data_IF_797025577003
#
_entry.id   IF_797025577003
#
_cell.length_a   1.000
_cell.length_b   1.000
_cell.length_c   1.000
_cell.angle_alpha   90.00
_cell.angle_beta   90.00
_cell.angle_gamma   90.00
#
_symmetry.space_group_name_H-M   'P 1'
#
loop_
_entity.id
_entity.type
_entity.pdbx_description
1 polymer ?
#
# COMPACT_ATOMS: atom_id res chain seq x y z
N UNK A 1 -0.78 -1.82 0.05
CA UNK A 1 -0.05 -0.94 -1.21
C UNK A 1 -1.06 0.33 -1.31
N UNK A 2 -0.26 1.59 -0.46
CA UNK A 2 -1.03 2.99 -1.31
C UNK A 2 -0.29 3.43 -2.40
N UNK A 3 -1.36 3.82 -3.03
CA UNK A 3 -0.77 4.61 -4.28
C UNK A 3 -1.37 5.95 -4.77
N UNK A 4 -0.84 7.12 -5.30
CA UNK A 4 -1.40 7.75 -6.13
C UNK A 4 -1.23 8.84 -7.15
N UNK A 5 -1.71 9.47 -7.46
CA UNK A 5 -1.30 9.87 -9.23
C UNK A 5 -0.51 11.60 -8.81
N UNK A 6 0.66 12.49 -9.62
CA UNK A 6 0.92 12.94 -9.04
C UNK A 6 0.89 13.92 -10.77
N UNK A 7 0.64 15.09 -10.69
CA UNK A 7 1.34 15.66 -12.30
C UNK A 7 0.73 17.03 -12.15
N UNK A 8 1.53 17.81 -13.16
CA UNK A 8 1.16 19.27 -12.94
C UNK A 8 0.89 19.74 -14.58
N UNK A 9 1.50 21.29 -15.47
CA UNK A 9 1.21 21.29 -16.54
C UNK A 9 2.42 21.68 -16.84
N UNK A 10 3.52 20.83 -17.37
CA UNK A 10 4.86 20.88 -18.30
C UNK A 10 4.99 22.48 -17.84
N UNK A 11 5.56 23.18 -16.74
CA UNK A 11 5.91 24.27 -16.61
C UNK A 11 7.00 24.00 -15.80
N UNK A 12 7.35 23.52 -14.71
CA UNK A 12 8.40 23.68 -13.88
C UNK A 12 8.75 22.29 -13.29
N UNK A 13 9.38 22.28 -12.27
CA UNK A 13 10.01 20.77 -12.21
C UNK A 13 9.10 20.77 -10.72
N UNK A 14 8.35 19.52 -10.17
CA UNK A 14 8.24 19.31 -9.23
C UNK A 14 8.75 18.01 -8.26
N UNK A 15 8.92 18.32 -7.09
CA UNK A 15 9.35 17.46 -5.82
C UNK A 15 8.54 16.90 -5.01
N UNK A 16 7.82 15.72 -5.60
CA UNK A 16 6.86 15.34 -4.68
C UNK A 16 7.16 14.07 -3.73
N UNK A 17 6.55 13.98 -2.66
CA UNK A 17 6.38 13.32 -1.41
C UNK A 17 5.60 12.47 -1.34
N UNK A 18 5.68 11.18 -0.70
CA UNK A 18 4.99 10.26 -0.19
C UNK A 18 5.32 9.70 0.78
N UNK A 19 4.44 9.61 2.02
CA UNK A 19 4.61 8.81 3.73
C UNK A 19 3.83 7.77 3.89
N UNK A 20 3.98 6.56 4.39
CA UNK A 20 3.12 5.95 5.17
C UNK A 20 3.43 6.14 6.43
N UNK A 21 2.81 5.83 7.49
CA UNK A 21 2.81 5.84 9.11
C UNK A 21 2.17 5.04 9.82
N UNK A 22 2.13 4.45 10.54
CA UNK A 22 2.23 3.66 11.59
C UNK A 22 0.76 4.59 12.62
N UNK A 23 -0.49 3.60 13.27
CA UNK A 23 -0.93 4.72 14.33
C UNK A 23 -0.21 5.03 15.62
N UNK A 24 0.85 5.23 15.72
CA UNK A 24 2.18 5.71 16.32
C UNK A 24 3.06 6.69 15.86
N UNK A 25 2.61 6.86 14.55
CA UNK A 25 3.52 7.80 14.20
C UNK A 25 5.10 7.78 13.75
N UNK A 26 5.25 6.00 13.35
CA UNK A 26 6.68 5.32 12.93
C UNK A 26 6.19 5.60 11.63
N UNK A 27 7.28 6.15 10.93
CA UNK A 27 7.48 6.04 8.94
C UNK A 27 7.53 4.64 8.85
N UNK A 28 6.27 4.11 8.28
CA UNK A 28 6.61 2.59 7.62
C UNK A 28 7.39 2.48 5.98
N UNK A 29 6.79 3.18 5.30
CA UNK A 29 7.45 3.59 3.86
C UNK A 29 7.54 5.05 3.31
N UNK A 30 8.54 5.28 2.48
CA UNK A 30 8.59 6.61 1.96
C UNK A 30 8.51 6.30 0.08
N UNK A 31 8.09 7.23 -0.37
CA UNK A 31 8.53 7.54 -2.07
C UNK A 31 8.98 9.00 -2.58
N UNK A 32 9.37 9.23 -3.52
CA UNK A 32 9.84 10.44 -3.41
C UNK A 32 10.23 10.33 -5.36
N UNK A 33 9.67 11.63 -5.69
CA UNK A 33 9.08 11.58 -7.18
C UNK A 33 9.34 12.92 -7.87
N UNK A 34 10.63 12.77 -8.90
CA UNK A 34 10.51 14.32 -9.39
C UNK A 34 9.82 14.85 -10.59
N UNK A 35 8.81 15.48 -10.98
CA UNK A 35 8.07 15.76 -12.02
C UNK A 35 9.00 16.81 -12.72
N UNK A 36 9.63 16.80 -14.29
CA UNK A 36 10.34 17.02 -14.96
C UNK A 36 9.81 18.22 -15.55
N UNK A 37 9.87 19.98 -15.45
CA UNK A 37 9.41 20.76 -16.16
C UNK A 37 8.85 20.59 -17.45
N UNK A 38 9.72 19.87 -18.35
CA UNK A 38 9.24 18.92 -19.84
C UNK A 38 7.93 18.55 -19.64
N UNK A 39 7.67 17.71 -18.75
CA UNK A 39 6.52 16.50 -18.35
C UNK A 39 5.31 17.00 -18.51
N UNK A 40 4.35 17.22 -19.14
CA UNK A 40 2.87 16.86 -19.14
C UNK A 40 1.44 16.17 -18.57
N UNK A 41 1.91 16.36 -17.07
CA UNK A 41 0.61 15.28 -16.11
C UNK A 41 2.33 15.22 -15.51
N UNK A 42 2.58 14.17 -14.95
CA UNK A 42 3.09 13.19 -14.06
C UNK A 42 3.19 11.57 -14.07
N UNK A 43 3.52 11.03 -12.52
CA UNK A 43 2.91 9.08 -12.74
C UNK A 43 2.31 9.04 -11.43
N UNK A 44 2.74 7.90 -10.98
CA UNK A 44 1.78 7.15 -9.62
C UNK A 44 3.21 7.46 -8.68
N UNK A 45 3.10 7.88 -7.32
CA UNK A 45 3.89 7.41 -6.55
C UNK A 45 3.15 6.53 -5.42
N UNK A 46 3.72 5.41 -5.11
CA UNK A 46 3.90 4.43 -4.43
C UNK A 46 4.21 3.57 -3.52
N UNK A 47 3.54 3.30 -2.11
CA UNK A 47 4.28 3.04 -1.30
C UNK A 47 3.61 1.75 -0.36
N UNK A 48 4.34 0.97 -0.52
CA UNK A 48 4.00 -0.50 0.62
C UNK A 48 4.69 -0.81 1.86
N UNK A 49 4.16 -1.65 2.69
CA UNK A 49 4.19 -2.10 4.29
C UNK A 49 3.57 -3.30 4.51
N UNK A 50 4.93 -3.95 5.11
CA UNK A 50 4.22 -5.85 5.61
C UNK A 50 3.02 -5.15 6.90
N UNK A 51 3.68 -4.04 7.54
CA UNK A 51 2.82 -3.31 8.75
C UNK A 51 1.51 -2.37 8.11
N UNK A 52 0.38 -2.96 8.97
CA UNK A 52 -0.82 -1.92 8.59
C UNK A 52 -0.25 -0.23 8.28
N UNK A 53 -0.70 0.31 7.15
CA UNK A 53 -0.34 1.54 7.27
C UNK A 53 -2.06 2.23 7.72
N UNK A 54 -1.81 3.37 8.65
CA UNK A 54 -3.02 3.90 9.66
C UNK A 54 -3.12 5.04 8.28
N UNK A 55 -1.97 6.02 7.71
CA UNK A 55 -2.07 7.04 7.04
C UNK A 55 -1.19 7.41 6.42
N UNK A 56 -1.50 8.48 5.48
CA UNK A 56 -0.49 8.43 4.67
C UNK A 56 -0.31 10.36 4.43
N UNK A 57 0.68 11.04 4.32
CA UNK A 57 0.85 11.80 3.84
C UNK A 57 1.92 12.48 2.45
N UNK A 58 1.02 13.37 1.87
CA UNK A 58 1.74 13.71 0.64
C UNK A 58 1.72 15.14 0.39
N UNK A 59 2.58 15.77 -0.40
CA UNK A 59 2.66 16.98 -0.70
C UNK A 59 3.67 17.04 -2.05
N UNK A 60 4.03 18.09 -2.36
CA UNK A 60 4.96 18.72 -3.19
C UNK A 60 6.14 19.42 -2.19
N UNK A 61 6.93 19.71 -2.65
CA UNK A 61 7.94 20.93 -1.95
C UNK A 61 8.62 22.18 -2.56
N UNK A 62 9.49 22.94 -2.29
CA UNK A 62 10.15 23.76 -2.97
C UNK A 62 10.92 23.55 -4.20
N UNK A 63 10.15 24.36 -5.03
CA UNK A 63 10.09 26.06 -5.06
C UNK A 63 8.89 26.54 -5.26
N UNK A 64 7.69 25.33 -5.50
CA UNK A 64 6.42 25.72 -5.56
C UNK A 64 5.86 25.10 -4.83
N UNK A 65 5.73 24.90 -3.89
CA UNK A 65 4.67 24.04 -2.93
C UNK A 65 3.12 23.97 -3.60
N UNK A 66 2.80 22.92 -3.80
CA UNK A 66 1.46 22.90 -4.52
C UNK A 66 1.07 23.15 -5.76
N UNK A 67 1.70 23.49 -6.29
CA UNK A 67 1.46 23.76 -7.88
C UNK A 67 1.03 22.61 -8.63
N UNK A 68 1.12 21.08 -8.18
CA UNK A 68 0.81 19.62 -8.67
C UNK A 68 -0.79 19.57 -8.28
N UNK A 69 -1.39 18.62 -9.00
CA UNK A 69 -2.49 17.94 -9.39
C UNK A 69 -1.88 16.52 -8.19
N UNK A 70 -3.55 15.98 -7.40
CA UNK A 70 -3.39 14.70 -6.89
C UNK A 70 -4.68 14.26 -7.32
N UNK A 71 -4.71 12.82 -7.88
CA UNK A 71 -5.66 11.80 -8.28
C UNK A 71 -5.56 10.61 -8.35
N UNK A 72 -6.49 9.73 -8.99
CA UNK A 72 -6.40 8.46 -9.25
C UNK A 72 -6.31 7.67 -7.59
N UNK A 73 -6.12 7.98 -6.96
CA UNK A 73 -5.93 7.36 -5.32
C UNK A 73 -6.50 6.14 -4.95
N UNK A 74 -5.73 5.17 -4.91
CA UNK A 74 -6.34 3.64 -4.11
C UNK A 74 -5.54 3.17 -3.28
N UNK A 75 -5.87 1.72 -2.46
CA UNK A 75 -5.43 1.82 -1.02
C UNK A 75 -5.82 -0.19 -1.86
N UNK A 76 -4.65 -0.92 -1.58
CA UNK A 76 -5.04 -2.03 -1.66
C UNK A 76 -4.56 -2.89 -0.37
N UNK A 77 -4.69 -2.91 1.12
CA UNK A 77 -4.69 -3.53 2.36
C UNK A 77 -4.16 -4.73 2.35
N UNK A 78 -2.74 -5.06 2.73
CA UNK A 78 -2.55 -6.67 2.90
C UNK A 78 -3.99 -7.06 3.90
N UNK A 79 -4.13 -7.68 3.35
CA UNK A 79 -4.91 -8.48 4.30
C UNK A 79 -4.46 -10.12 4.42
N UNK A 80 -4.10 -10.29 5.98
CA UNK A 80 -3.11 -11.39 5.87
C UNK A 80 -4.33 -12.82 5.63
N UNK A 81 -3.52 -13.55 4.79
CA UNK A 81 -4.12 -14.88 4.63
C UNK A 81 -5.15 -15.44 5.94
N UNK A 82 -5.84 -15.76 5.32
CA UNK A 82 -7.01 -15.77 6.99
C UNK A 82 -6.42 -17.18 7.89
N UNK A 83 -6.20 -17.01 8.77
CA UNK A 83 -5.98 -18.41 9.36
C UNK A 83 -7.47 -19.51 9.22
N UNK A 84 -8.24 -19.30 8.42
CA UNK A 84 -8.84 -19.94 7.27
C UNK A 84 -7.98 -21.43 6.87
N UNK A 85 -6.90 -21.09 6.29
CA UNK A 85 -6.47 -22.28 5.86
C UNK A 85 -6.26 -23.18 6.86
N UNK A 86 -5.39 -22.67 7.90
CA UNK A 86 -4.84 -23.28 8.84
C UNK A 86 -5.69 -24.10 9.54
N UNK A 87 -7.16 -23.39 9.91
CA UNK A 87 -8.43 -23.69 10.25
C UNK A 87 -9.00 -24.98 9.59
N UNK A 88 -9.13 -25.08 8.30
CA UNK A 88 -9.31 -26.14 7.29
C UNK A 88 -8.80 -26.94 6.98
N UNK A 89 -7.03 -26.56 7.17
CA UNK A 89 -6.12 -27.93 7.48
C UNK A 89 -6.35 -28.76 8.42
N UNK A 90 -6.89 -27.59 9.52
CA UNK A 90 -7.28 -28.92 10.72
C UNK A 90 -8.32 -29.28 11.14
N UNK A 91 -9.11 -28.77 10.76
CA UNK A 91 -10.32 -29.58 10.39
C UNK A 91 -10.74 -30.71 9.29
N UNK A 92 -9.91 -30.57 8.62
CA UNK A 92 -9.90 -31.86 7.43
C UNK A 92 -8.61 -33.06 8.33
N UNK A 93 -8.03 -33.15 8.53
CA UNK A 93 -6.87 -33.33 9.24
C UNK A 93 -8.09 -34.32 10.38
N UNK A 94 -8.68 -33.37 11.08
CA UNK A 94 -9.35 -34.04 12.27
C UNK A 94 -10.71 -35.28 11.99
N UNK A 95 -10.93 -34.65 10.57
CA UNK A 95 -12.11 -35.87 9.81
C UNK A 95 -11.07 -36.63 9.40
N UNK A 96 -10.42 -36.41 9.04
CA UNK A 96 -9.36 -37.85 8.30
C UNK A 96 -9.08 -38.68 9.83
N UNK A 97 -8.71 -38.07 11.05
CA UNK A 97 -8.20 -38.88 11.99
C UNK A 97 -9.56 -40.10 12.38
N UNK A 98 -10.86 -39.36 12.61
CA UNK A 98 -12.18 -39.57 12.84
C UNK A 98 -12.54 -41.01 12.02
N UNK A 99 -12.47 -40.94 10.60
CA UNK A 99 -12.55 -42.02 9.67
C UNK A 99 -11.82 -42.80 9.80
N UNK A 100 -10.33 -42.81 9.94
CA UNK A 100 -9.27 -43.90 9.97
C UNK A 100 -10.15 -44.64 11.37
N UNK A 101 -10.34 -44.32 12.51
CA UNK A 101 -11.01 -44.91 13.70
C UNK A 101 -11.94 -45.56 13.36
N UNK A 102 -13.05 -45.33 12.82
CA UNK A 102 -14.20 -45.89 12.20
C UNK A 102 -13.66 -47.13 11.66
N UNK A 103 -12.71 -47.31 10.66
CA UNK A 103 -12.47 -48.30 9.68
C UNK A 103 -11.53 -49.12 10.30
N UNK A 104 -11.09 -49.19 12.25
CA UNK A 104 -10.50 -50.05 12.80
C UNK A 104 -11.12 -50.59 13.81
N UNK A 105 -12.78 -50.02 14.14
CA UNK A 105 -13.48 -50.72 14.96
C UNK A 105 -14.49 -51.45 14.45
#
# INVERSE_FOLDING_TARGET
>A
MFKIGVGDYNADEDHTHLRAWSASDVLLASADYDNPASTYGGDYMMVSSATSIAYVTFWDGEPYPGAVYWDNMSYTPVVPEPETYALMGLGLAALGLVARRRRQA
#
